data_IF_173754663726
#
_entry.id   IF_173754663726
#
_cell.length_a   1.000
_cell.length_b   1.000
_cell.length_c   1.000
_cell.angle_alpha   90.00
_cell.angle_beta   90.00
_cell.angle_gamma   90.00
#
_symmetry.space_group_name_H-M   'P 1'
#
loop_
_entity.id
_entity.type
_entity.pdbx_description
1 polymer ?
#
# COMPACT_ATOMS: atom_id res chain seq x y z
N UNK A 1 -1.85 6.72 -11.49
CA UNK A 1 -2.06 5.64 -10.91
C UNK A 1 -1.25 4.26 -11.66
N UNK A 2 -1.27 3.58 -10.81
CA UNK A 2 -0.33 2.81 -10.97
C UNK A 2 -1.12 1.16 -11.02
N UNK A 3 -2.70 1.65 -11.06
CA UNK A 3 -3.48 0.76 -10.95
C UNK A 3 -3.19 -0.10 -12.14
N UNK A 4 -3.53 -1.61 -12.23
CA UNK A 4 -3.62 -1.90 -13.30
C UNK A 4 -5.28 -2.10 -13.50
N UNK A 5 -5.48 -1.86 -14.76
CA UNK A 5 -6.54 -1.52 -14.82
C UNK A 5 -7.19 -2.72 -15.08
N UNK A 6 -8.58 -2.71 -14.98
CA UNK A 6 -9.44 -3.39 -15.46
C UNK A 6 -9.37 -4.67 -14.39
N UNK A 7 -8.39 -5.23 -13.41
CA UNK A 7 -8.17 -6.22 -13.39
C UNK A 7 -8.95 -6.44 -12.46
N UNK A 8 -10.07 -7.32 -12.03
CA UNK A 8 -10.74 -7.97 -11.42
C UNK A 8 -10.20 -8.02 -10.10
N UNK A 9 -10.11 -8.83 -8.92
CA UNK A 9 -9.37 -9.07 -7.69
C UNK A 9 -9.30 -10.01 -8.19
N UNK A 10 -7.77 -10.29 -8.15
CA UNK A 10 -7.30 -12.05 -8.38
C UNK A 10 -7.33 -12.34 -6.81
N UNK A 11 -8.30 -13.59 -6.91
CA UNK A 11 -8.74 -14.12 -5.77
C UNK A 11 -7.51 -14.90 -5.05
N UNK A 12 -6.77 -15.02 -5.60
CA UNK A 12 -5.07 -15.43 -4.79
C UNK A 12 -4.67 -14.42 -4.27
N UNK A 13 -5.09 -12.99 -4.28
CA UNK A 13 -4.62 -12.34 -3.78
C UNK A 13 -5.65 -11.47 -2.62
N UNK A 14 -6.86 -12.31 -3.14
CA UNK A 14 -7.49 -11.56 -1.26
C UNK A 14 -7.96 -12.29 -0.76
N UNK A 15 -7.74 -12.18 0.61
CA UNK A 15 -7.91 -12.39 1.89
C UNK A 15 -8.79 -10.85 3.22
N UNK A 16 -9.09 -12.23 4.13
CA UNK A 16 -9.76 -11.26 4.68
C UNK A 16 -8.89 -9.83 5.13
N UNK A 17 -7.46 -10.87 5.54
CA UNK A 17 -6.56 -9.80 6.27
C UNK A 17 -6.31 -8.88 5.50
N UNK A 18 -6.07 -9.21 4.40
CA UNK A 18 -5.58 -7.89 3.40
C UNK A 18 -6.61 -7.47 3.37
N UNK A 19 -7.91 -7.22 3.39
CA UNK A 19 -8.92 -6.40 3.16
C UNK A 19 -8.94 -5.68 4.23
N UNK A 20 -8.74 -6.06 5.61
CA UNK A 20 -8.72 -5.16 6.81
C UNK A 20 -7.50 -3.89 6.90
N UNK A 21 -6.45 -4.70 6.38
CA UNK A 21 -5.40 -4.33 6.55
C UNK A 21 -5.94 -2.62 5.71
N UNK A 22 -6.41 -2.58 3.73
CA UNK A 22 -6.65 -1.96 3.35
C UNK A 22 -7.39 -0.71 3.80
N UNK A 23 -8.74 -1.72 4.51
CA UNK A 23 -9.52 -0.60 5.29
C UNK A 23 -8.81 0.10 6.16
N UNK A 24 -8.02 -0.49 6.86
CA UNK A 24 -7.25 0.66 7.74
C UNK A 24 -6.40 1.58 7.07
N UNK A 25 -5.56 1.41 6.12
CA UNK A 25 -5.25 2.40 4.82
C UNK A 25 -6.13 3.24 4.45
N UNK A 26 -7.26 3.42 4.26
CA UNK A 26 -8.48 3.63 3.66
C UNK A 26 -8.71 5.28 4.98
N UNK A 27 -8.41 4.91 6.06
CA UNK A 27 -8.97 5.08 7.03
C UNK A 27 -7.87 6.84 7.45
N UNK A 28 -6.90 6.57 7.13
CA UNK A 28 -5.70 7.64 6.91
C UNK A 28 -5.90 8.87 6.30
N UNK A 29 -5.64 9.76 7.44
CA UNK A 29 -6.27 11.24 6.70
C UNK A 29 -4.51 12.33 6.76
N UNK A 30 -3.43 11.80 7.24
CA UNK A 30 -2.50 12.76 7.19
C UNK A 30 -1.30 11.40 7.43
N UNK A 31 -0.22 12.56 6.48
CA UNK A 31 1.22 11.78 6.33
C UNK A 31 1.38 11.31 7.36
N UNK A 32 1.64 12.24 8.43
CA UNK A 32 1.53 11.66 9.96
C UNK A 32 0.97 10.58 10.63
N UNK A 33 -0.61 10.69 10.29
CA UNK A 33 -0.87 9.19 10.24
C UNK A 33 -0.58 7.85 9.70
N UNK A 34 -0.07 8.09 8.50
CA UNK A 34 0.53 6.83 7.57
C UNK A 34 1.71 6.87 8.51
N UNK A 35 2.76 7.62 8.59
CA UNK A 35 4.03 7.27 9.19
C UNK A 35 3.43 6.57 10.34
N UNK A 36 2.96 6.66 11.38
CA UNK A 36 2.44 5.95 12.79
C UNK A 36 2.24 4.86 12.16
N UNK A 37 1.21 4.50 11.29
CA UNK A 37 0.58 3.38 11.29
C UNK A 37 1.49 2.30 10.54
N UNK A 38 2.44 2.97 9.50
CA UNK A 38 3.61 1.94 9.02
C UNK A 38 4.69 1.79 9.73
N UNK A 39 4.60 2.64 10.67
CA UNK A 39 6.07 2.05 11.62
C UNK A 39 5.69 1.05 12.57
N UNK A 40 4.27 1.06 13.03
CA UNK A 40 4.05 -0.06 13.58
C UNK A 40 3.83 -1.42 12.81
N UNK A 41 3.69 -1.15 11.77
CA UNK A 41 3.82 -2.67 10.91
C UNK A 41 4.63 -3.02 9.81
N UNK A 42 5.88 -1.57 9.63
CA UNK A 42 6.46 -2.28 8.80
C UNK A 42 7.85 -2.13 9.17
N UNK A 43 9.11 -2.28 8.76
CA UNK A 43 10.36 -2.75 9.17
C UNK A 43 10.51 -1.40 8.27
N UNK A 44 11.51 -0.41 8.60
CA UNK A 44 12.14 1.11 7.54
C UNK A 44 12.61 0.12 6.22
N UNK A 45 13.10 -1.03 6.48
CA UNK A 45 13.81 -1.06 4.99
C UNK A 45 12.56 -1.46 4.05
N UNK A 46 11.34 -2.19 4.70
CA UNK A 46 10.05 -2.74 4.01
C UNK A 46 9.79 -0.98 3.69
N UNK A 47 9.44 0.05 4.01
CA UNK A 47 8.43 0.97 3.84
C UNK A 47 9.53 1.54 2.92
N UNK A 48 10.89 1.76 3.17
CA UNK A 48 11.63 2.12 2.22
C UNK A 48 11.52 1.26 0.66
N UNK A 49 11.41 0.15 0.82
CA UNK A 49 11.56 -0.33 -0.46
C UNK A 49 10.07 -0.03 -1.31
N UNK A 50 8.71 0.10 -0.31
CA UNK A 50 7.57 0.07 -1.22
C UNK A 50 7.74 1.72 -1.65
N UNK A 51 8.02 2.83 -0.61
CA UNK A 51 7.99 4.27 -1.50
C UNK A 51 9.07 3.70 -2.89
N UNK A 52 10.06 3.03 -2.77
CA UNK A 52 10.95 3.34 -4.30
C UNK A 52 9.89 2.64 -4.65
N UNK A 53 9.39 1.28 -4.82
CA UNK A 53 8.46 0.77 -6.03
C UNK A 53 7.61 1.69 -6.44
N UNK A 54 6.97 2.94 -6.07
CA UNK A 54 5.94 3.67 -5.90
C UNK A 54 7.11 4.38 -7.01
N UNK A 55 7.66 4.64 -6.54
CA UNK A 55 8.43 6.12 -7.31
C UNK A 55 9.19 4.95 -9.16
N UNK A 56 9.51 4.30 -8.98
CA UNK A 56 9.59 3.43 -10.05
C UNK A 56 8.38 3.62 -10.94
N UNK A 57 7.27 3.16 -10.47
CA UNK A 57 6.22 3.38 -11.10
C UNK A 57 5.85 4.06 -11.60
N UNK A 58 6.05 5.19 -11.08
CA UNK A 58 5.50 6.34 -11.50
C UNK A 58 6.54 7.10 -12.63
N UNK A 59 7.49 6.67 -12.77
CA UNK A 59 8.29 6.92 -13.81
C UNK A 59 7.94 6.47 -14.92
N UNK A 60 7.17 5.12 -14.60
CA UNK A 60 7.03 4.68 -16.13
C UNK A 60 5.62 4.72 -16.51
N UNK A 61 5.10 5.23 -15.86
CA UNK A 61 3.59 5.91 -16.52
C UNK A 61 3.68 7.11 -18.10
#
# INVERSE_FOLDING_TARGET
MLLRKGNAMNTKLVSKDKDELFKAIMELRSIEECYDFFEDLCTIRELESMAQRLHVAKLLV
#
